data_IF_554406401798
#
_entry.id   IF_554406401798
#
_cell.length_a   1.000
_cell.length_b   1.000
_cell.length_c   1.000
_cell.angle_alpha   90.00
_cell.angle_beta   90.00
_cell.angle_gamma   90.00
#
_symmetry.space_group_name_H-M   'P 1'
#
loop_
_entity.id
_entity.type
_entity.pdbx_description
1 polymer ?
#
# COMPACT_ATOMS: atom_id res chain seq x y z
N UNK A 1 0.94 -51.71 -33.14
CA UNK A 1 0.46 -50.42 -32.83
C UNK A 1 1.08 -50.07 -31.57
N UNK A 2 2.17 -48.98 -31.11
CA UNK A 2 2.49 -48.58 -30.10
C UNK A 2 2.00 -47.43 -29.42
N UNK A 3 0.90 -46.89 -28.79
CA UNK A 3 0.65 -46.18 -27.81
C UNK A 3 1.89 -45.46 -27.05
N UNK A 4 2.28 -44.12 -26.95
CA UNK A 4 3.27 -43.49 -26.71
C UNK A 4 2.16 -42.89 -25.37
N UNK A 5 2.48 -43.39 -24.50
CA UNK A 5 1.93 -42.56 -23.19
C UNK A 5 2.97 -41.11 -23.29
N UNK A 6 2.43 -39.81 -23.37
CA UNK A 6 3.16 -38.67 -22.83
C UNK A 6 3.20 -38.25 -21.14
N UNK A 7 4.24 -38.32 -20.63
CA UNK A 7 3.72 -38.19 -19.12
C UNK A 7 4.14 -36.30 -19.44
N UNK A 8 3.22 -36.22 -18.51
CA UNK A 8 2.97 -34.24 -18.24
C UNK A 8 3.22 -34.39 -17.12
N UNK A 9 4.64 -34.09 -16.70
CA UNK A 9 5.64 -33.64 -15.44
C UNK A 9 4.99 -32.15 -15.35
N UNK A 10 4.06 -32.02 -14.67
CA UNK A 10 3.90 -30.66 -14.29
C UNK A 10 4.58 -30.21 -12.88
N UNK A 11 5.40 -29.06 -13.50
CA UNK A 11 6.33 -28.51 -12.48
C UNK A 11 5.58 -27.91 -11.54
N UNK A 12 5.65 -28.57 -9.85
CA UNK A 12 4.37 -27.75 -9.49
C UNK A 12 6.09 -26.95 -8.87
N UNK A 13 5.77 -25.65 -8.71
CA UNK A 13 6.23 -24.43 -8.48
C UNK A 13 5.36 -24.17 -7.13
N UNK A 14 6.47 -24.47 -5.92
CA UNK A 14 6.28 -24.37 -4.77
C UNK A 14 6.40 -22.70 -5.02
N UNK A 15 5.54 -21.48 -4.65
CA UNK A 15 6.07 -20.35 -4.22
C UNK A 15 6.05 -20.58 -2.43
N UNK A 16 7.07 -20.59 -2.25
CA UNK A 16 7.62 -20.36 -1.20
C UNK A 16 7.31 -18.94 -0.51
N UNK A 17 6.22 -18.24 -0.09
CA UNK A 17 5.38 -17.31 0.45
C UNK A 17 6.46 -17.00 1.67
N UNK A 18 7.80 -16.36 1.71
CA UNK A 18 8.09 -15.87 2.85
C UNK A 18 7.31 -14.77 2.94
N UNK A 19 7.02 -15.13 4.40
CA UNK A 19 6.06 -13.69 4.51
C UNK A 19 7.05 -12.98 5.59
N UNK A 20 6.30 -11.75 5.31
CA UNK A 20 7.42 -10.25 5.99
C UNK A 20 7.07 -11.04 7.53
N UNK A 21 8.60 -10.51 8.06
CA UNK A 21 8.18 -11.18 9.36
C UNK A 21 8.50 -9.78 10.64
N UNK A 22 7.48 -9.52 11.30
CA UNK A 22 7.63 -8.66 12.29
C UNK A 22 8.70 -8.82 13.33
N UNK A 23 9.69 -7.81 13.56
CA UNK A 23 10.24 -8.17 14.41
C UNK A 23 10.31 -6.88 15.60
N UNK A 24 10.83 -7.07 16.61
CA UNK A 24 10.37 -6.69 17.85
C UNK A 24 11.98 -5.96 18.34
N UNK A 25 12.44 -4.53 18.68
CA UNK A 25 13.56 -3.95 18.98
C UNK A 25 13.22 -3.23 19.98
N UNK A 26 13.74 -3.24 21.55
CA UNK A 26 13.34 -3.15 22.80
C UNK A 26 14.43 -1.67 23.19
N UNK A 27 14.35 -0.56 22.96
CA UNK A 27 16.06 0.74 23.30
C UNK A 27 15.13 1.30 24.89
N UNK A 28 15.84 0.74 25.91
CA UNK A 28 15.53 0.78 27.52
C UNK A 28 16.71 2.19 28.34
N UNK A 29 16.20 3.20 28.30
CA UNK A 29 16.82 4.18 29.30
C UNK A 29 16.29 3.82 31.08
N UNK A 30 16.70 5.33 31.68
CA UNK A 30 16.27 5.22 33.13
C UNK A 30 14.71 5.81 32.94
N UNK A 31 14.05 6.40 32.14
CA UNK A 31 13.15 7.53 32.22
C UNK A 31 11.79 6.59 31.44
N UNK A 32 12.04 5.63 30.40
CA UNK A 32 11.35 5.06 29.63
C UNK A 32 11.95 3.86 28.47
N UNK A 33 10.81 3.21 28.32
CA UNK A 33 11.30 1.88 27.37
C UNK A 33 10.33 2.37 26.19
N UNK A 34 11.15 2.11 25.24
CA UNK A 34 10.75 1.99 23.18
C UNK A 34 10.49 0.86 23.05
N UNK A 35 9.17 0.29 22.51
CA UNK A 35 8.85 -0.60 21.64
C UNK A 35 8.47 -0.18 20.65
N UNK A 36 9.78 -1.04 19.82
CA UNK A 36 9.58 -0.58 18.20
C UNK A 36 8.89 -2.23 17.75
N UNK A 37 8.19 -2.44 16.76
CA UNK A 37 7.80 -3.21 16.14
C UNK A 37 7.73 -2.76 14.30
N UNK A 38 9.06 -3.40 13.52
CA UNK A 38 8.74 -2.88 12.23
C UNK A 38 9.44 -4.29 11.09
N UNK A 39 8.65 -3.98 9.99
CA UNK A 39 8.92 -4.87 9.10
C UNK A 39 10.59 -5.01 8.94
N UNK A 40 11.17 -6.50 9.19
CA UNK A 40 12.73 -6.53 8.93
C UNK A 40 12.68 -7.21 7.75
N UNK A 41 11.77 -7.62 7.16
CA UNK A 41 12.17 -8.95 5.86
C UNK A 41 10.85 -8.00 4.68
N UNK A 42 11.16 -8.00 3.83
CA UNK A 42 10.67 -7.11 2.52
C UNK A 42 10.56 -7.57 0.99
N UNK A 43 9.86 -7.12 -0.12
CA UNK A 43 10.72 -6.85 -1.06
C UNK A 43 10.19 -5.88 -1.99
N UNK A 44 11.10 -5.35 -3.07
CA UNK A 44 11.08 -3.95 -3.84
C UNK A 44 9.57 -3.90 -4.22
N UNK A 45 9.00 -2.89 -4.17
CA UNK A 45 7.31 -2.26 -4.02
C UNK A 45 6.82 -2.72 -2.96
N UNK A 46 7.52 -2.88 -2.28
CA UNK A 46 6.83 -3.31 -0.70
C UNK A 46 6.56 -1.87 0.32
N UNK A 47 6.20 -1.78 1.27
CA UNK A 47 6.53 -0.46 2.46
C UNK A 47 7.09 -1.58 3.98
N UNK A 48 7.66 -0.70 4.12
CA UNK A 48 8.63 -0.79 5.68
C UNK A 48 8.06 -0.39 6.95
N UNK A 49 6.61 -0.98 7.43
CA UNK A 49 5.51 -0.20 8.05
C UNK A 49 6.44 -0.71 9.43
N UNK A 50 6.21 0.29 10.78
CA UNK A 50 6.85 0.58 11.79
C UNK A 50 5.65 1.15 12.54
N UNK A 51 5.42 0.69 13.78
CA UNK A 51 4.97 0.57 15.06
C UNK A 51 5.43 1.03 16.14
N UNK A 52 5.77 2.49 17.01
CA UNK A 52 6.45 2.78 18.06
C UNK A 52 5.50 2.67 19.62
N UNK A 53 5.95 2.25 20.48
CA UNK A 53 4.77 3.18 21.71
C UNK A 53 6.82 3.40 22.97
N UNK A 54 6.01 4.28 23.66
CA UNK A 54 6.36 4.63 24.68
C UNK A 54 6.14 4.14 26.08
N UNK A 55 6.27 3.46 26.88
CA UNK A 55 6.17 3.29 28.14
C UNK A 55 7.31 4.22 29.56
N UNK A 56 6.64 4.73 30.35
CA UNK A 56 7.47 5.95 31.54
C UNK A 56 7.63 4.55 32.34
N UNK A 57 9.25 4.34 32.72
CA UNK A 57 9.27 3.79 33.84
C UNK A 57 9.54 4.42 35.11
N UNK A 58 9.90 5.99 34.96
CA UNK A 58 10.06 6.94 36.47
C UNK A 58 9.20 8.31 35.78
N UNK A 59 8.04 8.37 36.54
CA UNK A 59 7.08 9.65 36.57
C UNK A 59 8.11 10.79 36.40
N UNK A 60 7.79 11.39 35.45
CA UNK A 60 9.10 12.76 35.09
C UNK A 60 8.01 13.70 35.62
N UNK A 61 8.80 14.60 36.35
CA UNK A 61 8.41 15.66 36.94
C UNK A 61 7.73 16.84 35.67
N UNK A 62 6.56 17.15 36.27
CA UNK A 62 5.99 17.90 35.34
C UNK A 62 6.85 18.81 34.67
N UNK A 63 7.60 18.47 34.04
CA UNK A 63 8.24 19.73 32.83
C UNK A 63 8.09 19.96 31.29
N UNK A 64 7.58 21.09 30.90
CA UNK A 64 6.50 21.22 29.91
C UNK A 64 6.23 19.58 28.95
N UNK A 65 5.16 18.72 29.15
CA UNK A 65 4.76 18.25 27.76
C UNK A 65 5.29 18.84 26.57
N UNK A 66 5.87 18.82 26.09
CA UNK A 66 6.74 19.46 24.81
C UNK A 66 6.37 18.03 24.02
N UNK A 67 5.46 17.72 22.90
CA UNK A 67 4.87 16.46 22.44
C UNK A 67 6.07 15.64 22.09
N UNK A 68 5.78 14.28 22.52
CA UNK A 68 6.49 13.15 21.79
C UNK A 68 6.24 13.09 20.07
N UNK A 69 7.65 12.92 19.84
CA UNK A 69 7.68 13.42 18.29
C UNK A 69 8.79 12.10 17.89
N UNK A 70 8.28 11.48 16.53
CA UNK A 70 9.19 10.52 16.03
C UNK A 70 9.61 10.38 14.76
N UNK A 71 10.49 10.52 13.63
CA UNK A 71 10.90 10.39 12.67
C UNK A 71 11.48 9.00 11.93
N UNK A 72 11.30 8.90 11.13
CA UNK A 72 11.97 7.33 10.63
C UNK A 72 12.49 7.63 8.99
N UNK A 73 13.89 7.23 8.84
CA UNK A 73 14.33 7.32 7.30
C UNK A 73 14.91 5.88 6.72
N UNK A 74 14.59 5.17 6.02
CA UNK A 74 15.54 4.23 5.46
C UNK A 74 16.74 4.91 4.16
N UNK A 75 17.68 3.79 4.34
CA UNK A 75 18.81 4.22 3.61
C UNK A 75 19.20 2.88 3.15
N UNK A 76 19.86 3.26 1.79
CA UNK A 76 20.99 2.21 0.84
C UNK A 76 22.00 2.32 0.67
N UNK A 77 23.38 1.69 1.22
CA UNK A 77 24.51 2.52 0.82
C UNK A 77 24.86 3.78 0.89
N UNK A 78 24.69 4.39 2.49
CA UNK A 78 24.49 5.44 2.58
C UNK A 78 23.55 6.78 2.38
N UNK A 79 22.87 6.13 1.31
CA UNK A 79 21.84 6.70 0.37
C UNK A 79 20.31 6.74 0.79
N UNK A 80 19.92 8.18 1.70
CA UNK A 80 18.50 8.14 2.00
C UNK A 80 17.65 8.19 0.54
N UNK A 81 17.00 7.27 1.17
CA UNK A 81 15.61 6.76 0.16
C UNK A 81 14.64 7.47 -0.01
N UNK A 82 14.07 7.26 1.41
CA UNK A 82 12.88 7.55 2.04
C UNK A 82 12.89 8.40 3.64
N UNK A 83 12.09 8.95 4.22
CA UNK A 83 11.99 9.43 5.17
C UNK A 83 10.63 10.07 5.55
N UNK A 84 9.73 9.68 6.93
CA UNK A 84 8.56 10.19 7.50
C UNK A 84 9.07 10.72 8.96
N UNK A 85 7.67 11.23 9.13
CA UNK A 85 7.39 11.56 10.79
C UNK A 85 6.60 9.77 11.07
N UNK A 86 6.16 9.82 12.40
CA UNK A 86 5.65 8.84 13.01
C UNK A 86 3.75 9.79 13.44
N UNK A 87 3.01 8.67 13.16
CA UNK A 87 1.43 9.74 13.35
C UNK A 87 0.82 8.91 14.42
N UNK A 88 0.94 9.72 15.12
CA UNK A 88 -0.08 9.12 16.69
C UNK A 88 -1.51 8.00 16.07
N UNK A 89 -1.51 7.11 17.06
CA UNK A 89 -2.79 6.54 17.15
C UNK A 89 -3.42 6.77 18.08
N UNK A 90 -5.02 6.88 17.19
CA UNK A 90 -5.69 7.07 18.15
C UNK A 90 -6.16 5.94 19.45
N UNK A 91 -6.54 6.38 20.70
CA UNK A 91 -6.90 5.35 21.59
C UNK A 91 -7.56 4.52 21.72
N UNK A 92 -8.83 4.80 20.98
CA UNK A 92 -9.71 3.50 20.50
C UNK A 92 -9.07 2.25 19.58
N UNK A 93 -8.23 2.71 18.76
CA UNK A 93 -7.51 1.88 17.99
C UNK A 93 -6.36 1.00 18.86
N UNK A 94 -5.55 1.62 19.81
CA UNK A 94 -4.61 0.57 20.51
C UNK A 94 -4.82 0.58 21.92
N UNK A 95 -4.58 -0.65 22.27
CA UNK A 95 -4.24 -1.09 23.28
C UNK A 95 -3.42 -0.13 24.66
N UNK A 96 -2.43 0.16 23.72
CA UNK A 96 -1.22 0.65 24.29
C UNK A 96 -1.19 2.07 24.16
N UNK A 97 -1.21 3.08 25.32
CA UNK A 97 -1.01 4.40 25.47
C UNK A 97 0.22 5.06 24.37
N UNK A 98 0.36 6.00 23.95
CA UNK A 98 1.35 6.67 23.01
C UNK A 98 2.28 5.89 22.04
N UNK A 99 0.89 5.33 21.25
CA UNK A 99 1.91 4.63 20.21
C UNK A 99 1.75 5.49 18.87
N UNK A 100 2.15 5.35 18.58
CA UNK A 100 2.81 6.02 17.16
C UNK A 100 2.55 5.00 15.99
N UNK A 101 2.82 5.36 14.85
CA UNK A 101 2.74 4.48 13.36
C UNK A 101 3.35 5.05 12.16
N UNK A 102 4.53 4.43 11.31
CA UNK A 102 4.80 5.09 10.33
C UNK A 102 5.25 4.39 9.15
N UNK A 103 5.45 4.37 8.07
CA UNK A 103 5.53 3.51 6.80
C UNK A 103 6.39 4.31 5.75
N UNK A 104 7.34 3.62 5.37
CA UNK A 104 8.13 4.03 4.00
C UNK A 104 7.98 3.15 3.05
N UNK A 105 7.56 4.03 1.84
CA UNK A 105 7.47 3.25 0.51
C UNK A 105 8.77 2.36 0.09
N UNK A 106 9.18 1.38 -0.62
CA UNK A 106 10.35 1.20 -1.35
C UNK A 106 9.55 0.99 -2.92
N UNK A 107 10.52 1.66 -3.50
CA UNK A 107 10.61 1.96 -5.23
C UNK A 107 10.82 0.06 -5.58
N UNK A 108 9.72 -0.60 -6.75
CA UNK A 108 9.33 -1.88 -7.46
C UNK A 108 10.96 -2.15 -7.59
N UNK A 109 11.73 -0.89 -8.26
CA UNK A 109 12.83 -1.14 -8.40
C UNK A 109 14.63 -1.23 -7.46
N UNK A 110 13.83 -1.31 -6.60
CA UNK A 110 14.72 -1.67 -4.90
C UNK A 110 15.51 -2.24 -5.49
N UNK A 111 16.87 -2.09 -4.83
CA UNK A 111 17.89 -3.72 -4.97
C UNK A 111 17.87 -4.10 -3.95
N UNK A 112 17.94 -5.29 -4.07
CA UNK A 112 18.23 -6.73 -2.94
C UNK A 112 19.36 -6.30 -2.00
N UNK A 113 19.20 -6.31 -0.90
CA UNK A 113 20.11 -6.34 0.00
C UNK A 113 19.71 -6.04 1.52
N UNK A 114 20.47 -5.20 2.59
CA UNK A 114 20.47 -5.09 3.73
C UNK A 114 20.15 -3.44 4.01
N UNK A 115 19.42 -2.43 4.26
CA UNK A 115 18.77 -1.67 4.37
C UNK A 115 19.34 -0.65 5.65
N UNK A 116 19.29 0.24 5.99
CA UNK A 116 19.70 0.93 7.44
C UNK A 116 17.99 1.49 7.80
N UNK A 117 17.22 1.09 8.71
CA UNK A 117 16.10 1.95 8.92
C UNK A 117 16.69 2.39 10.36
N UNK A 118 16.65 3.80 10.41
CA UNK A 118 17.01 4.72 11.15
C UNK A 118 15.87 5.38 12.18
N UNK A 119 15.43 4.84 13.60
CA UNK A 119 14.22 6.15 14.10
C UNK A 119 14.90 6.90 14.89
N UNK A 120 14.23 8.05 14.73
CA UNK A 120 15.18 9.48 15.48
C UNK A 120 13.52 9.82 16.25
N UNK A 121 13.79 10.41 17.58
CA UNK A 121 12.65 10.25 18.55
C UNK A 121 12.88 11.32 19.61
N UNK A 122 12.11 11.82 20.24
CA UNK A 122 12.07 12.49 21.44
C UNK A 122 11.16 12.32 22.25
N UNK A 123 11.04 12.00 23.21
CA UNK A 123 10.07 11.73 24.40
C UNK A 123 9.89 12.87 25.42
N UNK A 124 8.50 13.56 25.45
CA UNK A 124 7.82 14.36 26.78
C UNK A 124 9.35 15.77 26.46
N UNK A 125 9.86 16.36 25.71
CA UNK A 125 10.84 17.24 25.48
C UNK A 125 12.40 16.62 25.99
N UNK A 126 12.67 15.48 26.44
CA UNK A 126 13.80 14.71 26.21
C UNK A 126 14.59 14.74 24.82
N UNK A 127 15.96 15.19 25.13
CA UNK A 127 17.09 15.13 23.57
C UNK A 127 16.72 14.27 22.59
N UNK A 128 17.00 14.53 21.36
CA UNK A 128 16.65 13.85 20.35
C UNK A 128 18.15 12.38 20.57
N UNK A 129 16.73 11.05 20.41
CA UNK A 129 17.87 10.07 20.65
C UNK A 129 17.52 9.42 19.27
N UNK A 130 18.45 8.44 18.96
CA UNK A 130 18.80 7.92 17.54
C UNK A 130 19.01 6.12 17.78
N UNK A 131 18.72 5.58 16.99
CA UNK A 131 18.91 4.08 16.42
C UNK A 131 18.28 3.48 15.11
N UNK A 132 19.80 2.55 14.53
CA UNK A 132 19.56 1.89 13.68
C UNK A 132 19.08 0.80 13.27
N UNK A 133 18.50 -0.08 12.92
CA UNK A 133 17.82 -1.25 12.99
C UNK A 133 18.07 -2.06 11.25
N UNK A 134 18.09 -2.92 10.84
CA UNK A 134 18.27 -3.57 9.40
C UNK A 134 17.32 -3.83 9.13
N UNK A 135 16.79 -3.87 7.14
CA UNK A 135 15.50 -4.51 6.88
C UNK A 135 16.15 -5.08 5.86
N UNK A 136 16.11 -6.91 5.74
CA UNK A 136 16.62 -6.86 4.51
C UNK A 136 15.56 -7.32 3.44
N UNK A 137 15.78 -6.28 2.45
CA UNK A 137 15.08 -6.47 0.65
C UNK A 137 15.37 -7.83 -0.01
N UNK A 138 14.56 -8.49 -0.32
CA UNK A 138 14.83 -10.00 -0.59
C UNK A 138 14.56 -9.45 -3.00
N UNK A 139 14.80 -10.58 -3.25
CA UNK A 139 15.09 -10.74 -4.47
C UNK A 139 13.19 -11.02 -4.98
N UNK A 140 12.85 -10.14 -6.30
CA UNK A 140 11.62 -10.32 -6.82
C UNK A 140 11.79 -9.81 -8.04
N UNK A 141 11.33 -11.46 -8.88
CA UNK A 141 10.72 -10.77 -10.27
C UNK A 141 9.40 -10.43 -10.56
N UNK A 142 9.60 -9.49 -11.45
CA UNK A 142 7.55 -9.23 -12.37
C UNK A 142 8.01 -9.51 -13.58
N UNK A 143 6.74 -9.75 -13.83
CA UNK A 143 6.21 -10.05 -15.25
C UNK A 143 6.35 -8.37 -16.06
N UNK A 144 6.78 -9.09 -17.22
CA UNK A 144 6.90 -8.40 -18.68
C UNK A 144 5.77 -8.51 -19.50
N UNK A 145 4.90 -8.25 -19.86
CA UNK A 145 4.19 -8.09 -20.78
C UNK A 145 3.98 -7.01 -21.39
N UNK A 146 3.46 -7.44 -23.05
CA UNK A 146 2.82 -6.31 -23.82
C UNK A 146 1.43 -6.78 -24.47
N UNK A 147 0.88 -5.28 -24.00
CA UNK A 147 -0.74 -5.09 -23.57
C UNK A 147 -0.72 -4.46 -25.46
N UNK A 148 -1.25 -5.01 -26.37
CA UNK A 148 -2.17 -4.26 -27.79
C UNK A 148 -3.33 -3.70 -27.37
N UNK A 149 -2.93 -2.94 -27.91
CA UNK A 149 -4.48 -1.72 -27.68
C UNK A 149 -5.19 -1.30 -29.21
N UNK A 150 -6.71 -1.31 -28.91
CA UNK A 150 -7.26 -1.06 -30.13
C UNK A 150 -7.64 0.49 -30.25
N UNK A 151 -8.13 0.72 -31.49
CA UNK A 151 -8.34 1.79 -31.63
C UNK A 151 -8.78 2.99 -30.42
N UNK A 152 -9.92 2.92 -29.70
CA UNK A 152 -10.37 3.40 -28.81
C UNK A 152 -9.67 3.20 -27.37
N UNK A 153 -9.11 2.06 -27.17
CA UNK A 153 -7.85 2.23 -25.95
C UNK A 153 -6.92 3.10 -26.37
N UNK A 154 -6.34 3.24 -27.30
CA UNK A 154 -5.32 4.16 -27.88
C UNK A 154 -5.43 5.36 -28.01
N UNK A 155 -6.98 5.64 -28.12
CA UNK A 155 -7.15 7.36 -28.02
C UNK A 155 -7.36 7.68 -26.49
N UNK A 156 -7.81 6.64 -25.52
CA UNK A 156 -7.86 6.87 -24.40
C UNK A 156 -6.44 7.26 -23.63
N UNK A 157 -5.47 6.16 -24.23
CA UNK A 157 -4.16 6.25 -22.97
C UNK A 157 -3.58 7.51 -23.94
N UNK A 158 -3.42 7.89 -24.96
CA UNK A 158 -2.66 9.14 -25.41
C UNK A 158 -3.82 10.12 -25.70
N UNK A 159 -4.73 10.57 -24.97
CA UNK A 159 -5.91 11.77 -24.40
C UNK A 159 -5.17 12.58 -23.63
N UNK A 160 -4.38 13.89 -24.58
CA UNK A 160 -3.90 14.77 -23.88
C UNK A 160 -5.08 16.33 -23.55
N UNK A 161 -6.10 16.22 -23.30
CA UNK A 161 -7.05 17.24 -23.33
C UNK A 161 -7.07 17.57 -22.14
N UNK A 162 -7.37 18.94 -21.80
CA UNK A 162 -7.57 19.65 -20.81
C UNK A 162 -8.68 18.62 -19.40
N UNK A 163 -9.19 18.53 -19.82
CA UNK A 163 -9.92 17.51 -18.86
C UNK A 163 -9.36 16.66 -18.61
N UNK A 164 -8.62 15.80 -19.22
CA UNK A 164 -7.95 14.43 -18.69
C UNK A 164 -6.52 15.11 -17.79
N UNK A 165 -6.05 15.90 -18.08
CA UNK A 165 -5.09 16.48 -17.25
C UNK A 165 -5.65 17.23 -15.98
N UNK A 166 -6.26 17.59 -16.12
CA UNK A 166 -7.11 18.09 -14.69
C UNK A 166 -7.86 17.15 -13.52
N UNK A 167 -7.96 16.16 -14.45
CA UNK A 167 -8.06 14.78 -13.69
C UNK A 167 -7.15 13.76 -12.79
N UNK A 168 -5.81 14.09 -13.73
CA UNK A 168 -4.83 13.88 -13.18
C UNK A 168 -4.34 14.69 -12.21
N UNK A 169 -4.14 15.64 -12.29
CA UNK A 169 -4.11 16.80 -11.33
C UNK A 169 -4.64 16.45 -9.73
N UNK A 170 -5.81 16.54 -10.09
CA UNK A 170 -6.98 16.14 -9.26
C UNK A 170 -6.32 15.00 -8.37
N UNK A 171 -6.37 14.15 -9.05
CA UNK A 171 -6.04 12.93 -8.17
C UNK A 171 -4.94 12.97 -7.49
N UNK A 172 -3.71 13.52 -8.13
CA UNK A 172 -2.31 13.78 -7.66
C UNK A 172 -2.12 14.61 -6.73
N UNK A 173 -2.82 15.99 -6.19
CA UNK A 173 -3.25 16.71 -5.30
C UNK A 173 -3.98 16.00 -3.95
N UNK A 174 -4.78 14.98 -4.48
CA UNK A 174 -5.44 13.94 -2.92
C UNK A 174 -4.20 13.08 -2.91
N UNK A 175 -3.62 12.68 -4.26
CA UNK A 175 -2.50 11.55 -2.94
C UNK A 175 -1.19 12.38 -2.74
N UNK A 176 -1.01 13.29 -2.65
CA UNK A 176 -0.16 14.44 -2.53
C UNK A 176 -0.42 14.91 -0.80
N UNK A 177 -1.79 14.52 -0.51
CA UNK A 177 -2.14 15.20 0.65
C UNK A 177 -2.00 14.28 2.15
N UNK A 178 -1.50 14.93 2.99
CA UNK A 178 -0.96 14.40 4.33
C UNK A 178 -1.68 14.64 5.55
N UNK A 179 -3.22 13.90 5.59
CA UNK A 179 -4.07 14.14 7.06
C UNK A 179 -3.79 13.40 7.74
N UNK A 180 -3.02 14.28 8.74
CA UNK A 180 -2.63 13.68 10.11
C UNK A 180 -3.06 13.07 10.87
N UNK A 181 -4.53 13.43 11.28
CA UNK A 181 -5.53 13.07 11.70
C UNK A 181 -6.19 11.96 11.21
N UNK A 182 -6.02 11.10 9.82
CA UNK A 182 -6.92 10.27 9.44
C UNK A 182 -5.82 8.59 9.59
N UNK A 183 -6.04 8.55 10.91
CA UNK A 183 -5.92 7.10 11.19
C UNK A 183 -7.43 6.15 11.60
N UNK A 184 -7.92 5.51 10.36
CA UNK A 184 -8.97 5.03 10.58
C UNK A 184 -9.03 3.42 10.97
N UNK A 185 -7.77 2.72 10.87
CA UNK A 185 -7.78 1.43 10.67
C UNK A 185 -6.22 1.00 11.08
N UNK A 186 -5.69 0.36 11.97
CA UNK A 186 -4.55 -0.03 12.55
C UNK A 186 -4.37 -1.63 12.23
N UNK A 187 -5.38 -2.28 11.70
CA UNK A 187 -5.67 -4.10 11.69
C UNK A 187 -5.47 -4.44 9.93
N UNK A 188 -5.04 -5.55 9.62
CA UNK A 188 -4.85 -6.08 8.01
C UNK A 188 -5.92 -5.15 7.25
N UNK A 189 -5.40 -4.97 6.21
CA UNK A 189 -6.52 -5.01 5.16
C UNK A 189 -7.70 -6.03 4.40
N UNK A 190 -8.71 -6.21 3.81
CA UNK A 190 -9.48 -7.13 2.94
C UNK A 190 -8.72 -7.00 1.56
N UNK A 191 -8.94 -8.35 0.96
CA UNK A 191 -9.20 -8.10 -0.28
C UNK A 191 -10.52 -7.42 -0.98
N UNK A 192 -10.56 -6.88 -1.47
CA UNK A 192 -12.00 -5.69 -2.60
C UNK A 192 -12.95 -6.52 -2.92
N UNK A 193 -12.78 -7.71 -3.53
CA UNK A 193 -13.67 -8.33 -4.02
C UNK A 193 -13.26 -9.93 -3.70
N UNK A 194 -14.56 -11.24 -3.50
CA UNK A 194 -14.71 -12.00 -2.85
C UNK A 194 -14.00 -12.61 -4.66
N UNK A 195 -13.74 -12.77 -5.64
CA UNK A 195 -12.77 -12.72 -6.48
C UNK A 195 -11.22 -13.29 -6.53
N UNK A 196 -11.14 -14.55 -6.57
CA UNK A 196 -9.52 -15.09 -6.57
C UNK A 196 -8.62 -14.72 -7.78
N UNK A 197 -9.17 -15.29 -9.01
CA UNK A 197 -8.82 -15.03 -10.82
C UNK A 197 -8.15 -13.81 -10.57
N UNK A 198 -6.65 -13.60 -10.26
CA UNK A 198 -6.11 -12.50 -11.02
C UNK A 198 -5.15 -12.38 -12.24
N UNK A 199 -5.50 -11.13 -13.05
CA UNK A 199 -5.27 -11.09 -14.45
C UNK A 199 -4.02 -10.36 -14.69
N UNK A 200 -3.62 -9.50 -13.51
CA UNK A 200 -2.42 -8.75 -13.86
C UNK A 200 -1.94 -7.97 -12.20
N UNK A 201 -0.54 -8.65 -12.11
CA UNK A 201 -0.11 -8.37 -10.52
C UNK A 201 0.51 -6.92 -10.52
N UNK A 202 0.89 -6.45 -9.43
CA UNK A 202 1.84 -5.37 -8.83
C UNK A 202 3.09 -5.12 -9.29
N UNK A 203 3.42 -4.13 -9.90
CA UNK A 203 4.76 -3.48 -10.43
C UNK A 203 4.73 -4.25 -11.47
N UNK A 204 3.99 -5.44 -12.74
CA UNK A 204 4.09 -5.47 -13.81
C UNK A 204 4.86 -4.65 -15.32
N UNK A 205 5.88 -4.57 -15.63
CA UNK A 205 6.22 -4.16 -16.63
C UNK A 205 5.64 -4.23 -17.74
N UNK A 206 4.67 -2.82 -18.47
CA UNK A 206 3.84 -3.25 -19.14
C UNK A 206 4.74 -2.43 -20.56
N UNK A 207 4.31 -2.94 -21.29
CA UNK A 207 4.44 -2.02 -22.79
C UNK A 207 3.28 -2.47 -24.02
N UNK A 208 2.42 -0.95 -23.80
CA UNK A 208 1.44 -0.98 -24.54
C UNK A 208 1.66 -0.60 -25.85
N UNK A 209 1.00 -1.16 -27.19
CA UNK A 209 1.34 -1.30 -28.44
C UNK A 209 0.32 -0.98 -28.97
N UNK A 210 0.10 0.47 -29.34
CA UNK A 210 -1.00 1.50 -29.97
C UNK A 210 -1.40 1.16 -31.07
N UNK A 211 -2.56 1.16 -31.75
CA UNK A 211 -2.93 1.28 -32.95
C UNK A 211 -2.36 1.74 -34.05
N UNK A 212 -2.20 2.76 -33.73
CA UNK A 212 -0.91 3.57 -34.82
C UNK A 212 0.35 3.14 -35.51
N UNK A 213 1.35 2.42 -34.32
CA UNK A 213 2.08 1.46 -34.15
C UNK A 213 3.52 2.44 -33.42
N UNK A 214 2.85 3.48 -32.50
CA UNK A 214 4.07 3.29 -31.50
C UNK A 214 3.47 2.84 -30.26
N UNK A 215 4.24 3.18 -29.18
CA UNK A 215 4.26 2.34 -28.13
C UNK A 215 4.62 3.33 -26.78
N UNK A 216 4.45 2.58 -25.59
CA UNK A 216 4.73 3.31 -24.36
C UNK A 216 4.66 2.24 -23.33
N UNK A 217 5.91 2.62 -22.76
CA UNK A 217 6.08 1.45 -20.78
C UNK A 217 5.58 2.21 -20.03
N UNK A 218 4.47 0.98 -19.37
CA UNK A 218 4.41 1.75 -17.62
C UNK A 218 4.10 0.57 -16.82
N UNK A 219 4.51 0.60 -15.42
CA UNK A 219 4.22 -0.29 -14.54
C UNK A 219 2.68 -0.41 -14.27
N UNK A 220 2.44 -1.52 -13.99
CA UNK A 220 0.72 -1.63 -13.38
C UNK A 220 1.40 -1.30 -11.33
N UNK A 221 0.18 -0.32 -11.40
CA UNK A 221 0.14 0.41 -10.21
C UNK A 221 -0.42 -0.01 -8.93
N UNK A 222 -1.28 -1.29 -9.24
CA UNK A 222 -1.93 -2.29 -8.27
C UNK A 222 -2.10 -4.02 -8.88
N UNK A 223 -3.11 -4.34 -8.83
CA UNK A 223 -3.77 -5.64 -8.85
C UNK A 223 -5.11 -5.88 -9.64
N UNK A 224 -4.87 -6.44 -10.82
CA UNK A 224 -6.36 -6.69 -11.54
C UNK A 224 -6.98 -7.88 -11.46
N UNK A 225 -8.64 -7.73 -11.30
CA UNK A 225 -9.29 -8.88 -10.51
C UNK A 225 -9.85 -9.23 -11.50
N UNK A 226 -9.73 -10.34 -12.23
CA UNK A 226 -10.62 -10.75 -13.77
C UNK A 226 -12.12 -11.08 -13.01
N UNK A 227 -12.82 -10.21 -13.10
CA UNK A 227 -14.47 -10.47 -12.60
C UNK A 227 -15.49 -10.09 -13.65
N UNK A 228 -16.93 -10.39 -14.09
CA UNK A 228 -17.81 -10.05 -14.54
C UNK A 228 -18.24 -8.99 -14.00
N UNK A 229 -19.30 -8.12 -14.71
CA UNK A 229 -19.44 -6.80 -14.83
C UNK A 229 -20.71 -7.12 -14.19
N UNK A 230 -20.56 -5.66 -12.79
CA UNK A 230 -21.47 -6.04 -11.43
C UNK A 230 -21.07 -7.00 -10.30
N UNK A 231 -19.77 -7.39 -10.36
CA UNK A 231 -18.97 -7.90 -9.11
C UNK A 231 -19.35 -6.74 -8.54
N UNK A 232 -19.51 -7.01 -6.72
CA UNK A 232 -19.68 -6.63 -5.71
C UNK A 232 -17.98 -5.77 -5.44
N UNK A 233 -17.61 -4.51 -5.48
CA UNK A 233 -16.55 -4.36 -5.00
C UNK A 233 -16.55 -3.52 -3.41
N UNK A 234 -15.91 -3.66 -3.07
CA UNK A 234 -15.85 -3.46 -1.22
C UNK A 234 -14.67 -2.75 -0.65
N UNK A 235 -14.80 -2.02 0.13
CA UNK A 235 -13.97 -1.24 1.08
C UNK A 235 -13.10 -2.18 1.20
N UNK A 236 -11.34 -1.92 1.21
CA UNK A 236 -10.64 -2.87 1.65
C UNK A 236 -10.23 -2.66 3.01
N UNK A 237 -10.44 -1.52 4.02
CA UNK A 237 -10.23 -1.06 4.97
C UNK A 237 -11.22 0.17 5.48
N UNK A 238 -11.34 0.70 6.84
CA UNK A 238 -11.73 1.53 7.22
C UNK A 238 -11.43 3.00 6.59
N UNK A 239 -12.16 4.35 6.00
CA UNK A 239 -11.25 4.90 5.50
C UNK A 239 -12.75 6.22 5.76
N UNK A 240 -12.03 7.58 4.75
CA UNK A 240 -12.85 8.05 4.21
C UNK A 240 -13.14 8.31 2.22
N UNK A 241 -14.06 8.68 2.14
CA UNK A 241 -13.93 8.64 0.77
C UNK A 241 -13.62 9.81 0.31
N UNK A 242 -12.73 10.07 -0.77
CA UNK A 242 -11.95 11.26 -1.07
C UNK A 242 -11.53 11.80 -2.82
N UNK A 243 -12.62 10.89 -3.28
CA UNK A 243 -12.99 10.72 -4.49
C UNK A 243 -13.79 9.64 -5.17
N UNK A 244 -14.88 9.60 -5.37
CA UNK A 244 -15.88 9.41 -6.11
C UNK A 244 -16.45 9.84 -7.89
N UNK A 245 -16.03 9.42 -8.59
CA UNK A 245 -15.96 9.98 -9.52
C UNK A 245 -15.74 8.84 -11.19
N UNK A 246 -16.24 9.53 -12.22
CA UNK A 246 -16.01 8.89 -13.48
C UNK A 246 -15.31 9.63 -14.51
N UNK A 247 -14.08 9.13 -14.72
CA UNK A 247 -12.69 9.68 -15.09
C UNK A 247 -12.37 9.05 -16.42
N UNK A 248 -11.76 9.80 -17.77
CA UNK A 248 -11.69 9.39 -18.80
C UNK A 248 -10.71 7.78 -18.68
N UNK A 249 -9.58 8.19 -17.99
CA UNK A 249 -8.53 7.12 -18.01
C UNK A 249 -8.63 5.71 -17.10
N UNK A 250 -9.30 5.79 -15.83
CA UNK A 250 -9.60 4.78 -14.84
C UNK A 250 -11.41 5.07 -14.92
N UNK A 251 -11.78 5.41 -15.74
CA UNK A 251 -13.17 4.91 -15.75
C UNK A 251 -13.96 5.36 -14.30
N UNK A 252 -15.60 4.61 -13.70
CA UNK A 252 -15.63 5.20 -12.33
C UNK A 252 -14.44 4.42 -11.31
N UNK A 253 -14.32 5.60 -10.28
CA UNK A 253 -13.00 5.28 -9.77
C UNK A 253 -13.57 5.52 -8.59
N UNK A 254 -13.40 5.25 -6.88
CA UNK A 254 -13.07 5.64 -5.76
C UNK A 254 -11.51 5.48 -5.40
N UNK A 255 -11.32 6.35 -4.63
CA UNK A 255 -10.24 6.85 -3.97
C UNK A 255 -10.99 6.76 -2.59
N UNK A 256 -10.16 6.10 -1.36
CA UNK A 256 -10.25 5.76 0.11
C UNK A 256 -9.00 6.25 0.67
N UNK A 257 -8.93 7.16 1.99
CA UNK A 257 -8.06 7.47 2.68
C UNK A 257 -8.41 6.96 4.03
N UNK A 258 -7.23 5.79 4.30
CA UNK A 258 -6.89 5.06 5.52
C UNK A 258 -6.05 5.79 6.49
N UNK A 259 -4.82 5.77 6.29
CA UNK A 259 -4.01 6.53 7.34
C UNK A 259 -2.95 7.69 6.68
N UNK A 260 -2.54 8.22 6.83
CA UNK A 260 -1.80 9.91 6.83
C UNK A 260 -0.75 9.38 5.81
N UNK A 261 -1.37 9.63 4.76
CA UNK A 261 -0.69 9.82 2.83
C UNK A 261 -1.39 8.17 2.31
N UNK A 262 -1.71 7.29 3.27
CA UNK A 262 -2.20 5.88 2.74
C UNK A 262 -3.79 6.45 1.97
N UNK A 263 -3.61 5.41 0.69
CA UNK A 263 -4.93 5.77 -0.17
C UNK A 263 -4.96 4.59 -1.04
N UNK A 264 -6.08 3.79 -0.59
CA UNK A 264 -6.68 2.88 -2.27
C UNK A 264 -7.56 3.47 -3.08
N UNK A 265 -7.36 3.01 -4.19
CA UNK A 265 -8.06 3.12 -5.22
C UNK A 265 -8.87 2.37 -6.32
N UNK A 266 -9.86 2.23 -6.65
CA UNK A 266 -10.68 1.57 -7.45
C UNK A 266 -10.89 1.49 -8.31
N UNK A 267 -10.41 0.77 -9.99
CA UNK A 267 -10.97 1.77 -11.12
C UNK A 267 -11.81 0.82 -11.84
N UNK A 268 -12.14 1.10 -12.93
CA UNK A 268 -12.79 0.44 -14.25
C UNK A 268 -14.31 -0.46 -13.66
N UNK A 269 -14.95 0.44 -12.78
CA UNK A 269 -15.95 0.48 -12.46
C UNK A 269 -17.60 0.37 -12.99
N UNK A 270 -18.23 0.05 -13.36
CA UNK A 270 -19.97 0.53 -14.00
C UNK A 270 -21.02 1.24 -12.97
N UNK A 271 -20.44 1.31 -11.56
CA UNK A 271 -21.74 1.92 -10.66
C UNK A 271 -21.14 2.12 -9.21
N UNK A 272 -20.64 3.37 -8.98
CA UNK A 272 -21.08 3.84 -7.40
C UNK A 272 -21.94 3.59 -6.71
N UNK A 273 -21.39 3.51 -5.57
CA UNK A 273 -22.35 3.36 -4.42
C UNK A 273 -22.10 3.96 -2.92
N UNK A 274 -20.63 4.66 -3.24
CA UNK A 274 -20.21 5.73 -2.32
C UNK A 274 -19.95 7.34 -3.34
N UNK A 275 -20.02 8.45 -2.67
CA UNK A 275 -19.90 9.35 -2.52
C UNK A 275 -18.45 10.48 -1.90
N UNK A 276 -18.04 11.23 -2.18
CA UNK A 276 -17.22 11.95 -1.72
C UNK A 276 -17.40 12.74 0.08
N UNK A 277 -17.02 12.18 0.72
CA UNK A 277 -17.16 12.67 2.35
C UNK A 277 -17.39 11.40 3.10
N UNK A 278 -18.29 10.57 2.45
CA UNK A 278 -18.42 9.12 3.05
C UNK A 278 -17.62 8.39 3.64
N UNK A 279 -17.84 8.18 5.41
CA UNK A 279 -17.09 7.26 5.96
C UNK A 279 -17.37 6.14 5.93
N UNK A 280 -16.19 5.24 5.60
CA UNK A 280 -16.93 3.90 5.52
C UNK A 280 -15.94 2.74 6.43
N UNK A 281 -16.67 1.40 6.81
CA UNK A 281 -15.79 0.40 6.80
C UNK A 281 -15.25 -0.41 6.33
N UNK A 282 -14.79 -1.28 6.36
CA UNK A 282 -13.89 -2.53 6.11
C UNK A 282 -15.20 -3.70 5.56
N UNK A 283 -15.12 -3.63 4.43
CA UNK A 283 -16.21 -4.62 3.83
C UNK A 283 -17.65 -4.14 3.15
N UNK A 284 -17.56 -2.40 3.45
CA UNK A 284 -18.99 -1.94 2.97
C UNK A 284 -18.61 -1.60 1.19
N UNK A 285 -20.36 -2.02 0.86
CA UNK A 285 -20.28 -2.17 -0.92
C UNK A 285 -19.98 -0.68 -1.12
N UNK A 286 -18.82 -0.77 -2.07
CA UNK A 286 -18.48 0.60 -2.51
C UNK A 286 -18.66 1.39 -4.31
N UNK A 287 -19.33 -0.05 -4.76
CA UNK A 287 -19.63 -0.13 -6.57
C UNK A 287 -19.44 -1.36 -6.56
N UNK A 288 -19.80 -1.37 -7.94
CA UNK A 288 -19.96 -2.41 -8.70
C UNK A 288 -18.76 -2.70 -9.65
N UNK A 289 -18.09 -3.65 -10.34
CA UNK A 289 -16.90 -3.72 -11.09
C UNK A 289 -17.28 -3.28 -12.67
N UNK A 290 -16.70 -3.45 -13.34
CA UNK A 290 -16.90 -3.19 -14.98
C UNK A 290 -16.00 -2.86 -16.35
N UNK A 291 -15.66 -2.62 -16.73
CA UNK A 291 -14.98 -2.26 -17.82
C UNK A 291 -14.91 -0.58 -18.23
N UNK A 292 -15.38 0.21 -17.45
CA UNK A 292 -15.05 1.67 -18.12
C UNK A 292 -13.65 1.96 -17.87
N UNK A 293 -13.59 2.99 -18.81
CA UNK A 293 -12.21 4.09 -18.90
C UNK A 293 -11.51 2.99 -19.79
N UNK A 294 -9.92 2.99 -19.71
CA UNK A 294 -8.60 2.38 -20.54
C UNK A 294 -8.79 0.82 -19.72
N UNK A 295 -9.88 -0.13 -20.39
CA UNK A 295 -9.56 -1.31 -20.17
C UNK A 295 -10.32 -2.36 -21.37
N UNK A 296 -9.10 -3.49 -21.15
CA UNK A 296 -9.48 -4.34 -22.25
C UNK A 296 -10.37 -5.68 -22.17
N UNK A 297 -10.68 -5.96 -21.26
CA UNK A 297 -12.33 -6.28 -20.90
C UNK A 297 -12.69 -6.56 -19.34
N UNK A 298 -13.72 -7.28 -19.02
CA UNK A 298 -14.32 -6.77 -17.09
C UNK A 298 -13.14 -6.88 -16.37
N UNK A 299 -12.81 -5.75 -15.52
CA UNK A 299 -11.91 -6.72 -14.34
C UNK A 299 -12.03 -5.46 -13.07
N UNK A 300 -11.73 -5.79 -11.99
CA UNK A 300 -11.31 -4.59 -11.32
C UNK A 300 -9.95 -4.21 -11.11
N UNK A 301 -9.21 -3.07 -11.15
CA UNK A 301 -8.28 -3.12 -10.74
C UNK A 301 -8.08 -2.01 -9.19
N UNK A 302 -7.38 -2.67 -8.69
CA UNK A 302 -6.88 -1.92 -7.57
C UNK A 302 -5.56 -1.64 -6.92
N UNK A 303 -5.66 -0.87 -6.54
CA UNK A 303 -4.32 -0.04 -6.22
C UNK A 303 -4.20 0.56 -4.54
N UNK A 304 -2.94 0.23 -4.21
CA UNK A 304 -2.77 1.22 -2.93
C UNK A 304 -1.51 1.94 -3.10
N UNK A 305 -1.77 3.55 -2.98
CA UNK A 305 -0.57 4.61 -2.38
C UNK A 305 -0.09 4.89 -1.14
N UNK A 306 1.05 4.51 -1.15
CA UNK A 306 1.53 5.48 0.06
C UNK A 306 2.79 6.79 -0.20
N UNK A 307 2.42 8.22 0.35
CA UNK A 307 3.06 9.01 -0.44
C UNK A 307 3.28 9.24 -1.55
N UNK A 308 2.46 9.32 -2.61
CA UNK A 308 1.97 9.23 -4.07
C UNK A 308 2.97 7.71 -4.64
N UNK A 309 3.50 7.01 -3.94
CA UNK A 309 4.33 6.13 -4.33
C UNK A 309 3.32 4.39 -4.62
N UNK A 310 3.13 4.07 -5.37
CA UNK A 310 2.28 2.77 -5.59
C UNK A 310 3.23 1.64 -4.63
N UNK A 311 2.56 1.00 -3.69
CA UNK A 311 2.86 -0.32 -3.19
C UNK A 311 2.36 -1.37 -3.40
N UNK A 312 2.70 -2.82 -3.05
CA UNK A 312 2.10 -3.63 -3.37
C UNK A 312 0.41 -3.78 -2.72
N UNK A 313 -0.43 -3.87 -3.09
CA UNK A 313 -1.79 -4.68 -1.91
C UNK A 313 -1.44 -5.74 -1.19
N UNK A 314 -1.02 -6.78 -1.81
CA UNK A 314 -1.38 -8.01 -1.01
C UNK A 314 -0.18 -7.71 0.24
N UNK A 315 1.24 -7.27 0.61
CA UNK A 315 1.21 -6.48 1.62
C UNK A 315 0.69 -6.57 3.09
N UNK A 316 -0.42 -5.62 2.37
CA UNK A 316 -1.43 -5.05 3.80
C UNK A 316 -2.45 -6.07 3.81
N UNK A 317 -2.99 -7.02 3.51
CA UNK A 317 -3.56 -8.13 3.40
C UNK A 317 -2.67 -8.98 4.41
N UNK A 318 -1.66 -9.57 4.18
CA UNK A 318 -1.46 -10.39 4.62
C UNK A 318 -0.31 -9.81 5.68
N UNK A 319 0.49 -9.32 5.76
CA UNK A 319 1.61 -9.09 6.96
C UNK A 319 1.21 -7.29 7.21
N UNK A 320 -0.04 -6.61 7.57
CA UNK A 320 -0.04 -5.36 8.02
C UNK A 320 0.47 -5.56 9.90
N UNK A 321 1.65 -5.01 10.01
CA UNK A 321 2.24 -5.28 11.24
C UNK A 321 1.85 -4.06 12.53
N UNK A 322 0.84 -3.25 12.21
CA UNK A 322 0.47 -2.13 13.54
C UNK A 322 -0.43 -3.02 14.36
N UNK A 323 -1.71 -3.94 13.92
CA UNK A 323 -2.23 -4.79 14.97
C UNK A 323 -0.62 -5.70 15.80
N UNK A 324 -1.49 -5.54 17.04
CA UNK A 324 -0.58 -6.96 18.09
C UNK A 324 -1.22 -8.20 17.26
N UNK A 325 0.22 -8.92 16.76
CA UNK A 325 0.03 -10.22 16.31
C UNK A 325 -0.90 -10.92 17.25
N UNK A 326 -1.92 -11.88 16.00
CA UNK A 326 -2.91 -12.42 17.20
C UNK A 326 -2.89 -13.44 17.95
N UNK A 327 -2.69 -13.42 19.07
CA UNK A 327 -2.05 -14.40 20.28
C UNK A 327 -2.65 -15.94 19.34
N UNK A 328 -1.55 -16.33 19.02
CA UNK A 328 -2.07 -17.69 18.40
C UNK A 328 -2.57 -18.83 19.63
N UNK A 329 -3.61 -18.88 19.46
CA UNK A 329 -4.48 -19.64 20.55
C UNK A 329 -3.87 -21.09 19.83
N UNK A 330 -2.76 -21.93 20.94
CA UNK A 330 -2.54 -22.88 21.42
C UNK A 330 -3.62 -23.47 21.46
#
# INVERSE_FOLDING_TARGET
>A
MKINKLIWTGILSFAVLFNAVAKDAIHQNEVYDIYLTYTDSTYPGDAVFLKISFKENKKLKKKDKTATSAKAKIAFNDKILFNTKFYSVPEKLSKTKNTFIAALPLSSYAKTGTYDLTVIYSYEGEPNMEFTVPVEVNSKDFVEETIPLNAQNTEIKTNTSPERMSQIEKLNGILGTINEDAVYQITPFAQPTTITRRTSFFADRRTFSYSNGKSSTSLHYGIDFGCPNGTHVTSCAAGKVVLAENRISTGYSVVIEHLPGLYSLYYHMDELKVKEGDIINMGDLIGLSGATGLATGPHLHWEIRLFMNAINPDQLCENFLFAPAAAQNK
#
